data_IF_064674375406
#
_entry.id   IF_064674375406
#
_cell.length_a   1.000
_cell.length_b   1.000
_cell.length_c   1.000
_cell.angle_alpha   90.00
_cell.angle_beta   90.00
_cell.angle_gamma   90.00
#
_symmetry.space_group_name_H-M   'P 1'
#
loop_
_entity.id
_entity.type
_entity.pdbx_description
1 polymer ?
#
# COMPACT_ATOMS: atom_id res chain seq x y z
N UNK A 1 -57.61 -4.11 -23.69
CA UNK A 1 -56.30 -3.50 -24.47
C UNK A 1 -54.93 -3.57 -23.43
N UNK A 2 -54.23 -4.31 -24.23
CA UNK A 2 -52.89 -5.04 -23.95
C UNK A 2 -52.13 -3.72 -23.75
N UNK A 3 -51.73 -3.12 -22.85
CA UNK A 3 -50.97 -1.64 -22.64
C UNK A 3 -49.18 -1.74 -23.35
N UNK A 4 -49.24 -0.99 -24.53
CA UNK A 4 -48.06 -1.17 -25.13
C UNK A 4 -46.86 -0.84 -24.07
N UNK A 5 -46.62 -2.05 -23.56
CA UNK A 5 -45.10 -1.65 -23.29
C UNK A 5 -43.93 -1.17 -23.86
N UNK A 6 -43.27 -0.18 -23.19
CA UNK A 6 -42.00 0.68 -24.53
C UNK A 6 -41.02 -0.51 -24.91
N UNK A 7 -40.81 -0.90 -25.95
CA UNK A 7 -39.64 -1.57 -26.72
C UNK A 7 -38.44 -1.56 -25.07
N UNK A 8 -37.92 -0.41 -24.66
CA UNK A 8 -36.79 -0.17 -23.86
C UNK A 8 -37.19 -1.29 -22.66
N UNK A 9 -38.98 -0.86 -21.92
CA UNK A 9 -38.42 -1.93 -20.82
C UNK A 9 -38.96 -3.17 -21.02
N UNK A 10 -38.80 -3.55 -22.09
CA UNK A 10 -39.10 -4.49 -22.68
C UNK A 10 -37.44 -5.36 -22.59
N UNK A 11 -36.52 -4.56 -23.24
CA UNK A 11 -35.56 -4.93 -23.16
C UNK A 11 -35.08 -5.26 -21.66
N UNK A 12 -34.91 -4.35 -21.07
CA UNK A 12 -34.55 -4.13 -19.56
C UNK A 12 -35.50 -5.31 -18.83
N UNK A 13 -35.96 -5.90 -18.87
CA UNK A 13 -36.69 -6.69 -18.42
C UNK A 13 -35.75 -8.16 -18.96
N UNK A 14 -35.93 -8.10 -20.52
CA UNK A 14 -34.78 -9.24 -20.94
C UNK A 14 -33.70 -9.35 -19.99
N UNK A 15 -32.78 -8.29 -20.09
CA UNK A 15 -31.24 -8.05 -19.55
C UNK A 15 -31.20 -8.66 -18.18
N UNK A 16 -32.36 -8.03 -17.29
CA UNK A 16 -32.69 -8.55 -15.66
C UNK A 16 -33.00 -9.91 -15.64
N UNK A 17 -34.01 -10.72 -16.16
CA UNK A 17 -33.30 -11.89 -16.15
C UNK A 17 -32.89 -13.10 -16.83
N UNK A 18 -31.42 -12.38 -17.44
CA UNK A 18 -30.51 -13.14 -18.07
C UNK A 18 -29.28 -12.83 -16.97
N UNK A 19 -29.55 -11.34 -16.22
CA UNK A 19 -28.42 -10.94 -15.49
C UNK A 19 -28.49 -12.31 -14.19
N UNK A 20 -30.11 -12.31 -13.62
CA UNK A 20 -30.34 -13.30 -12.73
C UNK A 20 -29.84 -14.82 -12.85
N UNK A 21 -30.12 -15.23 -14.25
CA UNK A 21 -29.65 -16.95 -14.87
C UNK A 21 -27.97 -17.04 -14.45
N UNK A 22 -27.40 -15.85 -15.32
CA UNK A 22 -25.46 -15.74 -15.52
C UNK A 22 -25.55 -15.95 -13.92
N UNK A 23 -25.95 -15.03 -13.10
CA UNK A 23 -25.13 -14.99 -11.77
C UNK A 23 -24.97 -15.92 -10.96
N UNK A 24 -26.20 -17.17 -11.11
CA UNK A 24 -26.65 -17.93 -10.49
C UNK A 24 -25.58 -19.78 -11.21
N UNK A 25 -25.52 -19.00 -12.41
CA UNK A 25 -25.45 -20.15 -13.36
C UNK A 25 -23.82 -20.65 -13.07
N UNK A 26 -23.74 -21.73 -12.88
CA UNK A 26 -21.65 -22.59 -13.30
C UNK A 26 -21.12 -22.37 -14.63
N UNK A 27 -21.88 -22.30 -15.75
CA UNK A 27 -20.63 -22.01 -16.84
C UNK A 27 -20.16 -21.22 -17.19
N UNK A 28 -19.45 -20.64 -17.96
CA UNK A 28 -18.24 -19.71 -18.30
C UNK A 28 -18.94 -18.31 -18.23
N UNK A 29 -20.58 -18.16 -18.60
CA UNK A 29 -21.21 -17.13 -18.52
C UNK A 29 -21.37 -16.77 -17.70
N UNK A 30 -21.67 -17.68 -16.20
CA UNK A 30 -21.84 -17.03 -14.90
C UNK A 30 -20.60 -16.87 -14.35
N UNK A 31 -19.58 -17.51 -14.48
CA UNK A 31 -18.05 -17.35 -13.87
C UNK A 31 -17.46 -15.97 -14.29
N UNK A 32 -18.03 -15.69 -15.94
CA UNK A 32 -17.36 -14.30 -16.37
C UNK A 32 -18.00 -13.02 -15.81
N UNK A 33 -19.63 -13.71 -15.48
CA UNK A 33 -19.76 -12.15 -15.31
C UNK A 33 -19.51 -11.96 -13.14
N UNK A 34 -19.69 -13.44 -12.75
CA UNK A 34 -18.84 -13.07 -11.36
C UNK A 34 -17.80 -12.25 -11.49
N UNK A 35 -17.08 -12.87 -12.68
CA UNK A 35 -15.35 -12.43 -12.33
C UNK A 35 -15.60 -10.68 -12.39
N UNK A 36 -16.26 -10.48 -13.11
CA UNK A 36 -16.54 -8.82 -13.85
C UNK A 36 -17.00 -8.10 -12.60
N UNK A 37 -18.33 -8.91 -11.94
CA UNK A 37 -18.68 -8.03 -10.90
C UNK A 37 -17.35 -7.76 -9.47
N UNK A 38 -16.74 -9.05 -9.41
CA UNK A 38 -15.69 -9.36 -8.58
C UNK A 38 -14.35 -7.80 -8.74
N UNK A 39 -14.28 -7.69 -10.15
CA UNK A 39 -13.36 -6.63 -10.41
C UNK A 39 -14.31 -5.27 -10.29
N UNK A 40 -15.57 -5.27 -10.46
CA UNK A 40 -16.14 -4.05 -10.08
C UNK A 40 -15.81 -3.48 -8.43
N UNK A 41 -16.45 -4.49 -7.89
CA UNK A 41 -16.06 -4.84 -6.32
C UNK A 41 -14.63 -4.09 -5.46
N UNK A 42 -13.84 -4.69 -6.26
CA UNK A 42 -12.41 -4.45 -6.24
C UNK A 42 -11.90 -3.18 -6.87
N UNK A 43 -12.68 -2.76 -8.02
CA UNK A 43 -12.31 -1.39 -8.40
C UNK A 43 -13.10 -0.01 -7.56
N UNK A 44 -13.98 -0.48 -6.90
CA UNK A 44 -14.66 0.31 -5.85
C UNK A 44 -13.97 0.04 -4.51
N UNK A 45 -13.23 -0.81 -4.45
CA UNK A 45 -13.18 -0.83 -2.76
C UNK A 45 -13.94 -1.55 -2.09
N UNK A 46 -15.27 -2.26 -2.28
CA UNK A 46 -15.77 -2.63 -1.37
C UNK A 46 -15.34 -3.93 -0.60
N UNK A 47 -15.39 -3.85 0.71
CA UNK A 47 -15.19 -4.98 1.73
C UNK A 47 -16.23 -6.09 1.04
N UNK A 48 -17.09 -6.11 1.90
CA UNK A 48 -18.04 -6.91 1.23
C UNK A 48 -19.02 -7.22 0.10
N UNK A 49 -20.07 -8.16 -0.42
CA UNK A 49 -20.54 -8.57 -1.20
C UNK A 49 -20.84 -7.35 -1.92
N UNK A 50 -20.41 -7.22 -3.14
CA UNK A 50 -21.19 -6.48 -4.05
C UNK A 50 -22.68 -6.27 -4.49
N UNK A 51 -22.98 -7.63 -4.30
CA UNK A 51 -24.75 -7.81 -4.48
C UNK A 51 -25.24 -7.29 -3.18
N UNK A 52 -24.94 -7.69 -2.00
CA UNK A 52 -25.60 -7.18 -0.55
C UNK A 52 -25.81 -5.75 -0.05
N UNK A 53 -24.35 -5.67 -0.14
CA UNK A 53 -23.85 -4.27 0.67
C UNK A 53 -23.89 -3.13 -0.16
N UNK A 54 -23.99 -2.04 0.56
CA UNK A 54 -23.23 -0.77 0.47
C UNK A 54 -24.44 0.23 -0.81
N UNK A 55 -25.45 -0.39 -0.35
CA UNK A 55 -26.33 0.63 -1.66
C UNK A 55 -26.14 1.57 -1.81
N UNK A 56 -26.17 2.59 -0.95
CA UNK A 56 -25.84 3.89 -1.01
C UNK A 56 -24.68 4.12 -1.95
N UNK A 57 -23.51 4.04 -1.92
CA UNK A 57 -22.15 3.92 -2.20
C UNK A 57 -22.10 3.20 -3.64
N UNK A 58 -23.07 2.47 -4.17
CA UNK A 58 -22.72 1.87 -5.08
C UNK A 58 -24.00 3.09 -6.59
N UNK A 59 -25.26 3.35 -5.86
CA UNK A 59 -25.79 4.48 -6.55
C UNK A 59 -24.98 5.69 -6.32
N UNK A 60 -23.83 6.42 -5.71
CA UNK A 60 -23.26 7.19 -6.09
C UNK A 60 -22.17 7.06 -6.67
N UNK A 61 -21.86 5.89 -6.89
CA UNK A 61 -20.18 5.63 -7.90
C UNK A 61 -20.91 5.67 -9.68
N UNK A 62 -20.27 6.12 -10.15
CA UNK A 62 -19.95 5.63 -12.05
C UNK A 62 -18.96 4.90 -12.61
N UNK A 63 -19.47 3.77 -12.59
CA UNK A 63 -17.99 2.74 -13.31
C UNK A 63 -18.50 2.74 -14.91
N UNK A 64 -17.56 4.02 -15.67
CA UNK A 64 -17.78 4.03 -17.20
C UNK A 64 -17.91 2.32 -17.41
N UNK A 65 -18.72 2.11 -18.88
CA UNK A 65 -18.27 0.69 -19.98
C UNK A 65 -18.64 -0.62 -18.44
N UNK A 66 -18.76 -0.49 -17.71
CA UNK A 66 -19.11 -1.68 -16.97
C UNK A 66 -20.93 -1.75 -17.14
N UNK A 67 -21.16 -3.15 -17.91
CA UNK A 67 -22.51 -3.45 -18.01
C UNK A 67 -23.28 -4.51 -17.11
N UNK A 68 -22.43 -5.03 -16.38
CA UNK A 68 -22.76 -5.82 -15.53
C UNK A 68 -22.84 -5.35 -14.42
N UNK A 69 -22.26 -4.33 -14.07
CA UNK A 69 -21.96 -3.53 -12.64
C UNK A 69 -23.27 -2.17 -13.32
N UNK A 70 -23.70 -1.17 -14.08
CA UNK A 70 -24.68 -0.67 -14.20
C UNK A 70 -26.20 -1.28 -14.34
N UNK A 71 -25.98 -2.52 -14.57
CA UNK A 71 -27.19 -3.35 -14.42
C UNK A 71 -27.30 -3.98 -13.21
N UNK A 72 -26.73 -4.30 -12.26
CA UNK A 72 -26.50 -4.15 -10.54
C UNK A 72 -27.09 -2.96 -9.91
N UNK A 73 -26.57 -2.03 -10.26
CA UNK A 73 -26.70 -0.28 -9.95
C UNK A 73 -27.83 -0.34 -9.83
N UNK A 74 -28.74 -0.67 -11.47
CA UNK A 74 -30.24 -0.38 -11.96
C UNK A 74 -31.17 -1.30 -11.05
N UNK A 75 -30.51 -2.27 -10.56
CA UNK A 75 -31.58 -3.59 -9.74
C UNK A 75 -31.86 -2.65 -8.09
N UNK A 76 -30.49 -2.40 -7.80
CA UNK A 76 -30.78 -1.29 -6.32
C UNK A 76 -31.36 -0.33 -6.90
N UNK A 77 -31.32 0.35 -7.94
CA UNK A 77 -32.00 1.54 -7.93
C UNK A 77 -33.61 1.35 -7.69
N UNK A 78 -34.24 0.16 -8.62
CA UNK A 78 -35.25 -0.13 -8.04
C UNK A 78 -35.31 -1.34 -6.48
N UNK A 79 -34.62 -1.01 -5.50
CA UNK A 79 -34.91 -2.02 -4.49
C UNK A 79 -34.94 -3.17 -4.06
N UNK A 80 -34.30 -4.15 -5.54
CA UNK A 80 -34.17 -5.38 -5.17
C UNK A 80 -33.06 -5.82 -4.83
N UNK A 81 -33.30 -6.82 -3.86
CA UNK A 81 -32.34 -7.72 -2.84
C UNK A 81 -31.45 -8.54 -2.92
N UNK A 82 -30.17 -8.72 -3.20
CA UNK A 82 -29.71 -9.98 -3.73
C UNK A 82 -29.79 -10.64 -2.46
N UNK A 83 -29.64 -11.81 -2.11
CA UNK A 83 -28.68 -13.07 -1.18
C UNK A 83 -28.28 -14.13 -1.59
N UNK A 84 -26.86 -14.01 -1.60
CA UNK A 84 -25.73 -14.94 -1.99
C UNK A 84 -25.71 -16.26 -0.31
N UNK A 85 -25.96 -17.22 -1.27
CA UNK A 85 -25.67 -18.74 -0.51
C UNK A 85 -24.41 -18.48 0.05
N UNK A 86 -23.13 -18.06 -0.63
CA UNK A 86 -21.70 -18.28 0.05
C UNK A 86 -20.98 -16.93 0.02
N UNK A 87 -20.85 -16.34 0.90
CA UNK A 87 -20.08 -14.82 0.83
C UNK A 87 -18.75 -15.20 1.27
N UNK A 88 -18.32 -15.70 1.48
CA UNK A 88 -16.70 -16.23 1.92
C UNK A 88 -15.98 -15.98 0.71
N UNK A 89 -16.10 -16.22 -0.31
CA UNK A 89 -15.71 -15.55 -2.24
C UNK A 89 -15.76 -14.22 -1.77
N UNK A 90 -16.79 -13.30 -1.51
CA UNK A 90 -16.75 -12.19 -1.85
C UNK A 90 -16.46 -11.22 -0.90
N UNK A 91 -16.44 -11.96 0.50
CA UNK A 91 -15.87 -10.91 1.40
C UNK A 91 -14.11 -11.21 1.41
N UNK A 92 -13.82 -9.53 1.45
CA UNK A 92 -12.49 -9.16 1.66
C UNK A 92 -12.39 -8.77 3.21
N UNK A 93 -10.76 -9.17 3.56
CA UNK A 93 -10.76 -9.53 4.59
C UNK A 93 -9.68 -8.18 5.43
N UNK A 94 -9.69 -7.62 6.05
CA UNK A 94 -8.94 -6.16 6.36
C UNK A 94 -8.92 -5.75 7.94
N UNK A 95 -7.55 -5.77 8.18
CA UNK A 95 -7.60 -4.83 9.87
C UNK A 95 -8.10 -3.25 10.37
N UNK A 96 -7.97 -2.58 9.36
CA UNK A 96 -8.75 -1.57 9.62
C UNK A 96 -10.31 -1.59 9.39
N UNK A 97 -11.09 -0.86 10.08
CA UNK A 97 -12.67 -0.63 10.06
C UNK A 97 -13.33 -0.18 8.72
N UNK A 98 -12.44 0.80 8.23
CA UNK A 98 -12.93 1.68 6.64
C UNK A 98 -12.24 1.21 5.57
N UNK A 99 -12.40 0.99 4.42
CA UNK A 99 -11.89 1.23 3.13
C UNK A 99 -11.54 2.52 2.55
N UNK A 100 -10.48 2.57 1.88
CA UNK A 100 -10.69 3.83 1.84
C UNK A 100 -11.43 4.80 0.51
N UNK A 101 -11.96 3.78 0.12
CA UNK A 101 -13.54 4.33 -0.88
C UNK A 101 -14.49 5.06 0.54
N UNK A 102 -14.71 4.11 1.94
CA UNK A 102 -15.68 4.75 2.86
C UNK A 102 -15.23 6.13 3.46
N UNK A 103 -13.63 5.86 3.72
CA UNK A 103 -12.85 7.22 3.93
C UNK A 103 -13.30 8.71 3.06
N UNK A 104 -13.03 8.11 2.04
CA UNK A 104 -13.34 9.29 0.61
C UNK A 104 -14.75 9.81 0.34
N UNK A 105 -15.92 9.19 0.84
CA UNK A 105 -16.99 9.29 1.36
C UNK A 105 -17.26 9.58 2.51
N UNK A 106 -16.52 9.74 3.54
CA UNK A 106 -17.55 10.69 4.66
C UNK A 106 -17.40 12.39 4.58
N UNK A 107 -18.46 12.69 5.12
CA UNK A 107 -18.83 14.22 5.04
C UNK A 107 -17.71 14.63 6.23
N UNK A 108 -16.91 15.75 5.43
CA UNK A 108 -15.74 16.20 6.25
C UNK A 108 -16.54 17.51 6.98
N UNK A 109 -16.42 17.54 8.24
CA UNK A 109 -17.29 18.68 9.57
C UNK A 109 -16.86 20.19 8.78
N UNK A 110 -18.24 20.49 8.70
CA UNK A 110 -18.50 22.23 8.76
C UNK A 110 -17.80 23.00 9.41
N UNK A 111 -16.47 22.85 9.89
CA UNK A 111 -15.46 23.99 10.33
C UNK A 111 -14.74 24.46 9.58
N UNK A 112 -14.39 24.04 8.66
CA UNK A 112 -13.51 24.32 7.50
C UNK A 112 -13.68 25.96 6.64
N UNK A 113 -13.00 26.87 6.78
CA UNK A 113 -13.06 28.19 6.05
C UNK A 113 -13.03 27.83 4.84
N UNK A 114 -13.41 26.93 3.77
CA UNK A 114 -13.17 26.56 2.51
C UNK A 114 -13.73 24.72 2.40
N UNK A 115 -15.01 24.53 2.52
CA UNK A 115 -15.87 23.41 2.42
C UNK A 115 -15.51 23.50 1.07
N UNK A 116 -16.47 24.17 -0.14
CA UNK A 116 -16.16 24.25 -1.57
C UNK A 116 -15.08 23.30 -2.05
N UNK A 117 -13.52 23.99 -1.39
CA UNK A 117 -12.54 23.23 -2.09
C UNK A 117 -12.01 22.19 -1.79
N UNK A 118 -12.47 21.74 -0.35
CA UNK A 118 -12.29 20.50 0.28
C UNK A 118 -13.29 19.76 -0.48
N UNK A 119 -14.38 19.96 -0.66
CA UNK A 119 -15.68 19.25 -1.61
C UNK A 119 -15.15 18.45 -3.10
N UNK A 120 -14.70 19.51 -3.80
CA UNK A 120 -13.74 19.87 -4.90
C UNK A 120 -12.77 18.81 -5.05
N UNK A 121 -12.03 19.15 -3.87
CA UNK A 121 -10.80 17.57 -3.80
C UNK A 121 -11.76 16.28 -3.75
N UNK A 122 -12.36 15.87 -2.60
CA UNK A 122 -13.12 14.70 -2.64
C UNK A 122 -13.44 14.54 -3.75
N UNK A 123 -14.53 15.25 -4.53
CA UNK A 123 -15.08 14.77 -5.54
C UNK A 123 -13.98 14.14 -6.68
N UNK A 124 -13.00 14.72 -7.02
CA UNK A 124 -11.55 14.63 -7.66
C UNK A 124 -10.65 13.13 -7.15
N UNK A 125 -11.29 13.00 -5.83
CA UNK A 125 -10.23 11.98 -5.04
C UNK A 125 -11.01 10.59 -5.32
N UNK A 126 -12.39 11.08 -5.12
CA UNK A 126 -13.15 9.66 -5.65
C UNK A 126 -12.78 9.52 -7.14
N UNK A 127 -13.21 10.21 -7.91
CA UNK A 127 -13.05 9.92 -9.07
C UNK A 127 -11.62 9.47 -9.32
N UNK A 128 -10.56 9.92 -9.47
CA UNK A 128 -9.32 9.36 -9.44
C UNK A 128 -8.85 7.82 -8.55
N UNK A 129 -9.35 7.69 -7.69
CA UNK A 129 -9.68 6.47 -7.02
C UNK A 129 -10.34 5.65 -7.79
N UNK A 130 -11.52 5.77 -8.50
CA UNK A 130 -12.08 4.56 -9.29
C UNK A 130 -11.59 4.77 -10.53
N UNK A 131 -10.86 5.73 -11.08
CA UNK A 131 -10.34 5.81 -12.33
C UNK A 131 -8.82 5.04 -12.31
N UNK A 132 -8.47 4.72 -10.63
CA UNK A 132 -6.81 4.16 -11.06
C UNK A 132 -6.62 3.31 -12.20
N UNK A 133 -5.03 2.76 -12.23
CA UNK A 133 -4.78 1.79 -13.46
C UNK A 133 -5.11 0.72 -12.62
N UNK A 134 -5.23 -0.41 -13.43
CA UNK A 134 -5.74 -1.80 -12.90
C UNK A 134 -4.92 -2.56 -12.07
N UNK A 135 -3.07 -1.76 -12.05
CA UNK A 135 -2.11 -2.16 -10.93
C UNK A 135 -2.04 -1.67 -9.66
N UNK A 136 -3.32 -0.90 -9.45
CA UNK A 136 -3.35 -0.02 -8.74
C UNK A 136 -4.75 -0.84 -7.88
N UNK A 137 -5.53 -1.70 -8.47
CA UNK A 137 -6.65 -2.17 -7.71
C UNK A 137 -6.64 -2.78 -6.60
N UNK A 138 -5.34 -3.44 -6.39
CA UNK A 138 -4.89 -3.92 -4.67
C UNK A 138 -4.80 -3.17 -3.52
N UNK A 139 -4.85 -1.53 -3.99
CA UNK A 139 -5.01 -0.66 -3.31
C UNK A 139 -6.47 -0.36 -2.73
N UNK A 140 -6.96 -1.37 -1.80
CA UNK A 140 -8.43 -1.07 -1.54
C UNK A 140 -8.52 -0.49 -0.01
N UNK A 141 -7.51 -1.19 0.95
CA UNK A 141 -7.60 -0.97 1.92
C UNK A 141 -6.55 -0.16 2.58
N UNK A 142 -7.03 0.22 4.15
CA UNK A 142 -5.86 1.57 4.85
C UNK A 142 -4.39 0.40 4.95
N UNK A 143 -5.06 -0.65 5.00
CA UNK A 143 -3.89 -2.03 5.85
C UNK A 143 -2.91 -1.78 4.59
N UNK A 144 -3.20 -1.49 3.27
CA UNK A 144 -2.29 -1.26 2.11
C UNK A 144 -1.55 -0.51 2.15
N UNK A 145 -1.31 0.53 2.87
CA UNK A 145 -1.17 2.04 2.63
C UNK A 145 -0.58 2.33 3.94
N UNK A 146 -0.63 1.83 5.03
CA UNK A 146 0.00 1.63 6.42
C UNK A 146 0.90 0.76 7.26
N UNK A 147 1.49 1.28 7.72
CA UNK A 147 2.94 0.43 8.23
C UNK A 147 2.47 -0.57 9.20
N UNK A 148 2.85 -1.76 9.40
CA UNK A 148 2.37 -2.92 10.17
C UNK A 148 2.27 -2.49 12.04
N UNK A 149 2.54 -1.23 12.21
CA UNK A 149 1.81 -0.70 13.11
C UNK A 149 0.73 -0.39 13.53
N UNK A 150 0.18 -0.19 12.17
CA UNK A 150 -1.44 0.35 12.01
C UNK A 150 -1.77 1.36 12.32
N UNK A 151 -1.09 2.22 12.53
CA UNK A 151 -1.00 3.74 13.03
C UNK A 151 -0.10 4.60 12.30
N UNK A 152 1.00 4.02 11.37
CA UNK A 152 1.35 5.29 10.68
C UNK A 152 0.97 5.40 9.10
N UNK A 153 0.68 6.29 8.14
CA UNK A 153 0.95 6.11 6.83
C UNK A 153 2.16 6.03 6.13
N UNK A 154 1.99 4.75 5.35
CA UNK A 154 3.04 5.04 4.14
C UNK A 154 3.25 6.20 3.50
N UNK A 155 4.42 6.36 3.00
CA UNK A 155 4.33 7.65 1.39
C UNK A 155 4.25 6.73 0.21
N UNK A 156 3.34 7.78 -0.59
CA UNK A 156 2.90 6.84 -1.80
C UNK A 156 4.41 5.89 -2.97
N UNK A 157 5.51 6.77 -2.60
CA UNK A 157 6.93 6.26 -3.01
C UNK A 157 7.01 4.44 -2.35
N UNK A 158 7.21 4.42 -0.92
CA UNK A 158 7.08 3.41 -0.50
C UNK A 158 6.63 2.27 -1.18
N UNK A 159 4.64 2.57 -1.07
CA UNK A 159 3.31 2.16 -1.69
C UNK A 159 4.19 1.63 -3.22
N UNK A 160 4.31 2.00 -3.79
CA UNK A 160 4.58 2.16 -5.06
C UNK A 160 5.88 0.84 -4.92
N UNK A 161 6.89 0.82 -4.00
CA UNK A 161 7.77 0.02 -4.03
C UNK A 161 7.80 -1.58 -3.29
N UNK A 162 6.72 -1.15 -2.63
CA UNK A 162 5.57 -2.58 -1.77
C UNK A 162 5.47 -3.22 -2.97
N UNK A 163 4.41 -2.98 -3.87
CA UNK A 163 3.89 -3.30 -5.39
C UNK A 163 4.46 -3.39 -6.26
N UNK A 164 5.66 -3.32 -6.33
CA UNK A 164 6.89 -3.68 -7.90
C UNK A 164 6.57 -2.42 -8.62
N UNK A 165 6.07 -0.83 -8.37
CA UNK A 165 6.10 -0.29 -9.12
C UNK A 165 7.14 0.79 -9.40
N UNK A 166 7.52 1.24 -10.33
CA UNK A 166 8.17 2.47 -10.33
C UNK A 166 7.97 3.81 -9.40
N UNK A 167 8.95 3.69 -8.88
CA UNK A 167 8.29 5.09 -7.52
C UNK A 167 8.29 6.65 -8.29
N UNK A 168 8.96 6.83 -9.69
CA UNK A 168 8.97 7.84 -10.42
C UNK A 168 7.19 7.78 -11.08
N UNK A 169 7.18 9.33 -11.45
CA UNK A 169 5.55 9.19 -11.27
C UNK A 169 4.76 10.50 -10.05
N UNK A 170 3.30 10.90 -10.58
CA UNK A 170 2.29 11.71 -9.66
C UNK A 170 1.88 11.04 -8.84
N UNK A 171 2.30 11.78 -7.09
CA UNK A 171 1.23 11.13 -6.36
C UNK A 171 -0.45 11.24 -7.26
N UNK A 172 -1.11 10.50 -6.85
CA UNK A 172 -3.10 10.59 -7.00
C UNK A 172 -3.57 11.35 -6.47
N UNK A 173 -4.71 11.35 -6.75
CA UNK A 173 -5.76 12.61 -5.94
C UNK A 173 -6.02 12.34 -4.85
N UNK A 174 -6.73 10.72 -4.96
CA UNK A 174 -7.26 10.11 -4.32
C UNK A 174 -6.15 10.07 -2.78
N UNK A 175 -4.50 9.61 -3.15
CA UNK A 175 -3.98 9.47 -2.05
C UNK A 175 -4.03 11.06 -1.30
N UNK A 176 -3.27 12.05 -2.10
CA UNK A 176 -2.88 13.53 -1.38
C UNK A 176 -4.39 13.81 -0.98
N UNK A 177 -5.43 13.55 -1.22
CA UNK A 177 -6.58 13.88 -0.20
C UNK A 177 -7.05 13.34 1.07
N UNK A 178 -6.49 11.93 1.08
CA UNK A 178 -6.41 10.94 2.05
C UNK A 178 -5.41 11.36 3.09
N UNK A 179 -4.36 11.49 2.55
CA UNK A 179 -3.28 12.31 3.40
C UNK A 179 -4.00 13.52 4.28
N UNK A 180 -4.85 14.32 3.53
CA UNK A 180 -4.79 15.73 3.86
C UNK A 180 -5.95 15.73 5.28
N UNK A 181 -6.65 14.27 4.87
CA UNK A 181 -8.09 13.84 5.75
C UNK A 181 -7.74 12.88 7.01
N UNK A 182 -6.71 12.18 6.84
CA UNK A 182 -6.66 10.74 7.45
C UNK A 182 -5.30 11.24 8.66
N UNK A 183 -4.05 11.90 7.91
CA UNK A 183 -3.08 12.32 9.08
C UNK A 183 -3.51 13.18 10.01
N UNK A 184 -2.99 13.04 11.02
CA UNK A 184 -3.29 13.77 12.36
C UNK A 184 -2.12 15.30 12.68
N UNK A 185 -2.46 16.57 12.05
CA UNK A 185 -1.62 17.34 11.73
C UNK A 185 -1.14 18.16 13.12
N UNK A 186 -1.24 17.19 14.14
CA UNK A 186 -0.51 17.65 15.47
C UNK A 186 0.68 17.09 15.44
N UNK A 187 0.88 15.87 14.48
CA UNK A 187 2.26 14.64 14.87
C UNK A 187 3.54 15.03 14.39
N UNK A 188 3.69 16.21 14.69
CA UNK A 188 5.51 16.62 14.54
C UNK A 188 5.92 16.38 13.08
N UNK A 189 5.06 16.04 12.11
CA UNK A 189 5.75 15.92 11.01
C UNK A 189 5.83 14.09 10.59
N UNK A 190 5.46 13.15 11.60
CA UNK A 190 5.03 11.67 11.82
C UNK A 190 3.57 11.95 10.83
N UNK A 191 3.60 10.44 10.40
CA UNK A 191 2.31 10.23 9.23
C UNK A 191 1.37 10.00 10.21
N UNK A 192 1.17 9.99 11.43
CA UNK A 192 0.04 9.35 12.34
C UNK A 192 -1.11 9.75 11.73
N UNK A 193 -1.98 8.35 11.67
CA UNK A 193 -3.24 8.64 11.25
C UNK A 193 -4.09 9.09 12.46
N UNK A 194 -4.95 9.81 12.43
CA UNK A 194 -5.99 10.15 13.50
C UNK A 194 -6.46 9.19 14.02
N UNK A 195 -7.11 8.90 15.26
CA UNK A 195 -7.49 7.69 15.88
C UNK A 195 -8.38 6.97 15.62
N UNK A 196 -9.52 7.31 14.65
CA UNK A 196 -10.79 6.84 14.36
C UNK A 196 -10.60 6.01 12.73
N UNK A 197 -9.26 6.31 12.35
CA UNK A 197 -8.63 5.46 11.29
C UNK A 197 -7.55 4.49 11.57
N UNK A 198 -7.17 4.34 12.91
CA UNK A 198 -6.56 3.28 13.54
C UNK A 198 -6.77 1.96 13.53
N UNK A 199 -6.33 0.83 13.41
CA UNK A 199 -6.82 -0.73 13.51
C UNK A 199 -7.22 -0.83 15.00
N UNK A 200 -8.20 -1.35 14.96
CA UNK A 200 -8.96 -1.59 16.41
C UNK A 200 -8.59 -3.24 16.30
N UNK A 201 -8.04 -3.94 15.59
CA UNK A 201 -8.19 -5.47 15.08
C UNK A 201 -6.63 -5.61 14.81
N UNK A 202 -5.93 -6.51 15.29
CA UNK A 202 -4.49 -7.09 14.58
C UNK A 202 -4.74 -8.50 14.32
N UNK A 203 -5.36 -8.45 13.02
CA UNK A 203 -4.82 -9.90 12.61
C UNK A 203 -3.35 -10.56 12.20
N UNK A 204 -2.97 -11.37 12.95
CA UNK A 204 -1.72 -11.44 12.81
C UNK A 204 -1.29 -12.35 11.26
N UNK A 205 -1.99 -12.40 10.92
CA UNK A 205 -1.71 -12.87 9.08
C UNK A 205 -1.58 -12.15 7.89
N UNK A 206 -1.92 -10.66 8.11
CA UNK A 206 -1.56 -9.93 7.08
C UNK A 206 -0.55 -8.80 7.37
N UNK A 207 0.83 -9.11 7.91
CA UNK A 207 1.71 -8.31 7.69
C UNK A 207 2.81 -8.15 6.50
N UNK A 208 2.72 -6.61 6.20
CA UNK A 208 3.20 -6.72 4.81
C UNK A 208 4.42 -6.79 5.12
N UNK A 209 5.64 -7.79 4.19
CA UNK A 209 6.66 -7.95 4.22
C UNK A 209 7.39 -7.83 3.48
N UNK A 210 8.95 -6.80 3.13
CA UNK A 210 10.26 -6.98 2.43
C UNK A 210 11.17 -7.98 2.26
N UNK A 211 11.41 -8.99 1.29
CA UNK A 211 11.97 -9.47 1.59
C UNK A 211 13.18 -9.47 1.40
N UNK A 212 14.68 -9.15 2.57
CA UNK A 212 15.92 -8.69 2.44
C UNK A 212 16.68 -9.21 1.74
N UNK A 213 17.04 -7.90 1.03
CA UNK A 213 18.45 -8.47 -0.46
C UNK A 213 19.96 -8.01 0.04
N UNK A 214 20.26 -9.11 -0.04
CA UNK A 214 22.07 -8.86 0.41
C UNK A 214 22.79 -8.07 -0.90
N UNK A 215 23.74 -7.30 -0.10
CA UNK A 215 24.51 -6.04 -1.16
C UNK A 215 25.45 -7.16 -2.07
N UNK A 216 25.15 -6.75 -3.43
CA UNK A 216 26.12 -7.32 -4.66
C UNK A 216 27.17 -7.42 -4.21
N UNK A 217 27.86 -8.78 -4.69
CA UNK A 217 29.16 -8.79 -4.71
C UNK A 217 30.08 -8.53 -5.67
N UNK A 218 29.70 -7.91 -6.87
CA UNK A 218 30.05 -6.79 -8.00
C UNK A 218 30.45 -5.64 -7.33
N UNK A 219 31.93 -5.82 -7.45
CA UNK A 219 32.77 -4.24 -7.02
C UNK A 219 32.25 -2.87 -7.07
N UNK A 220 31.96 -3.07 -8.71
CA UNK A 220 31.25 -1.28 -9.19
C UNK A 220 29.72 -1.05 -8.96
N UNK A 221 28.89 -1.96 -8.09
CA UNK A 221 27.85 -1.18 -7.50
C UNK A 221 28.26 -0.74 -6.06
N UNK A 222 27.33 -0.01 -5.97
CA UNK A 222 27.83 1.07 -4.38
C UNK A 222 26.53 1.04 -4.30
N UNK A 223 25.96 0.19 -3.71
CA UNK A 223 24.36 0.28 -2.90
C UNK A 223 24.16 1.15 -1.86
N UNK A 224 22.71 1.55 -1.46
CA UNK A 224 22.48 1.91 -0.22
C UNK A 224 22.40 0.99 0.47
N UNK A 225 22.22 0.94 1.69
CA UNK A 225 22.26 -0.14 2.65
C UNK A 225 21.44 0.12 4.44
N UNK A 226 20.56 -0.94 4.62
CA UNK A 226 20.53 -0.88 6.09
C UNK A 226 20.94 -1.75 6.95
N UNK A 227 21.41 -1.65 8.21
CA UNK A 227 22.01 -2.59 9.24
C UNK A 227 21.43 -2.47 9.98
N UNK A 228 20.69 -3.58 10.56
CA UNK A 228 19.94 -3.48 12.17
C UNK A 228 20.90 -3.62 13.30
N UNK A 229 20.87 -2.49 14.08
CA UNK A 229 21.81 -3.35 15.31
C UNK A 229 21.18 -2.89 16.80
N UNK A 230 20.48 -4.13 17.17
CA UNK A 230 19.47 -4.30 17.76
C UNK A 230 18.45 -3.57 17.46
N UNK A 231 17.55 -2.82 17.83
CA UNK A 231 16.24 -2.10 17.32
C UNK A 231 17.00 -0.80 16.70
N UNK A 232 17.90 -0.38 16.24
CA UNK A 232 18.09 0.60 15.69
C UNK A 232 18.47 0.47 14.42
N UNK A 233 18.32 1.13 13.48
CA UNK A 233 18.57 0.79 11.54
C UNK A 233 19.81 1.92 11.42
N UNK A 234 21.20 1.53 11.07
CA UNK A 234 22.34 2.04 10.63
C UNK A 234 22.32 2.18 9.21
N UNK A 235 22.46 3.33 8.76
CA UNK A 235 21.92 3.37 7.21
C UNK A 235 23.91 3.54 6.70
N UNK A 236 23.97 3.24 5.27
CA UNK A 236 25.34 3.19 4.31
C UNK A 236 25.65 3.46 3.65
N UNK A 237 26.41 4.03 2.92
CA UNK A 237 26.00 3.58 0.95
C UNK A 237 27.72 3.63 1.05
N UNK A 238 27.51 1.91 0.35
CA UNK A 238 29.01 1.15 0.08
C UNK A 238 29.90 1.96 -0.72
N UNK A 239 31.05 1.67 -0.42
CA UNK A 239 32.50 2.60 -0.75
C UNK A 239 33.61 1.07 -1.00
N UNK A 240 33.56 0.27 -0.98
CA UNK A 240 34.94 -0.58 -1.39
C UNK A 240 33.69 -2.22 -0.83
N UNK A 241 34.38 -2.97 -1.66
CA UNK A 241 33.98 -4.70 -1.21
C UNK A 241 34.96 -5.34 -1.53
N UNK A 242 34.82 -6.50 -0.39
CA UNK A 242 35.98 -7.41 -0.68
C UNK A 242 35.42 -8.68 -0.41
N UNK A 243 36.05 -9.54 -0.70
CA UNK A 243 35.27 -11.01 -0.44
C UNK A 243 34.15 -11.53 0.21
N UNK A 244 34.80 -11.02 1.82
CA UNK A 244 33.94 -11.79 2.92
C UNK A 244 33.40 -10.30 3.62
N UNK A 245 33.71 -9.14 3.30
CA UNK A 245 33.46 -7.64 3.75
C UNK A 245 33.20 -6.74 2.23
N UNK A 246 32.50 -5.69 3.11
CA UNK A 246 32.55 -4.21 2.55
C UNK A 246 32.68 -3.22 3.27
N UNK A 247 33.35 -1.93 2.94
CA UNK A 247 33.02 -0.61 3.82
C UNK A 247 32.20 0.07 3.00
N UNK A 248 31.65 1.23 4.24
CA UNK A 248 30.37 1.75 3.78
C UNK A 248 30.92 3.55 4.47
N UNK A 249 30.12 4.19 4.02
CA UNK A 249 29.87 5.42 4.56
C UNK A 249 28.84 5.46 5.35
N UNK A 250 28.34 5.84 7.00
CA UNK A 250 27.41 5.94 7.58
C UNK A 250 26.94 7.35 7.56
N UNK A 251 25.43 7.08 7.95
CA UNK A 251 24.49 8.50 7.48
C UNK A 251 23.19 7.99 8.40
N UNK A 252 22.99 9.28 8.88
CA UNK A 252 21.69 9.45 10.60
C UNK A 252 21.08 9.32 9.76
N UNK A 253 19.80 8.78 10.46
CA UNK A 253 18.34 9.07 10.14
C UNK A 253 17.71 11.13 10.74
N UNK A 254 17.22 11.56 9.62
CA UNK A 254 17.04 12.65 10.75
C UNK A 254 15.79 12.51 11.46
N UNK A 255 15.56 13.20 12.52
CA UNK A 255 14.45 12.50 13.39
C UNK A 255 12.56 12.67 12.77
N UNK A 256 12.02 11.86 12.89
CA UNK A 256 10.42 11.34 12.34
C UNK A 256 10.46 11.39 11.07
N UNK A 257 11.34 11.62 10.09
CA UNK A 257 11.70 11.33 8.60
C UNK A 257 12.58 10.60 8.29
N UNK A 258 11.89 10.02 6.77
CA UNK A 258 12.45 9.15 5.98
C UNK A 258 13.68 10.26 5.03
N UNK A 259 14.47 10.92 5.73
CA UNK A 259 15.32 11.51 5.41
C UNK A 259 16.83 11.24 6.16
N UNK A 260 17.84 11.25 5.12
CA UNK A 260 19.15 10.32 6.24
C UNK A 260 20.35 11.58 5.64
N UNK A 261 21.08 12.24 6.26
CA UNK A 261 22.54 12.84 6.27
C UNK A 261 23.54 12.30 6.45
N UNK A 262 24.67 12.77 6.21
CA UNK A 262 26.04 11.98 5.98
C UNK A 262 26.71 12.48 7.48
N UNK A 263 26.96 10.95 8.51
CA UNK A 263 27.31 11.12 9.13
C UNK A 263 29.13 12.00 9.63
N UNK A 264 29.04 12.80 10.50
CA UNK A 264 30.22 13.82 10.58
C UNK A 264 31.21 13.11 11.34
N UNK A 265 30.93 12.09 12.28
CA UNK A 265 31.69 11.42 13.09
C UNK A 265 30.55 10.77 14.25
N UNK A 266 30.82 9.55 14.72
CA UNK A 266 30.35 8.72 15.55
C UNK A 266 30.45 8.04 16.68
N UNK A 267 30.38 7.80 18.00
CA UNK A 267 31.10 7.02 18.61
C UNK A 267 31.47 5.55 18.19
N UNK A 268 30.72 4.75 16.88
CA UNK A 268 30.97 3.38 16.48
C UNK A 268 32.40 3.64 15.12
N UNK A 269 32.72 4.53 15.44
CA UNK A 269 33.79 5.11 14.51
C UNK A 269 35.10 4.70 15.09
N UNK A 270 35.67 3.37 15.20
CA UNK A 270 36.96 3.29 15.78
C UNK A 270 38.07 3.53 15.11
N UNK A 271 38.13 4.16 14.17
CA UNK A 271 39.31 4.94 13.16
C UNK A 271 38.52 6.39 12.75
N UNK A 272 38.72 7.32 13.84
CA UNK A 272 38.91 8.62 13.77
C UNK A 272 40.25 8.94 12.80
N UNK A 273 40.00 9.52 11.84
CA UNK A 273 41.65 10.00 10.63
C UNK A 273 41.24 11.48 10.85
N UNK A 274 42.11 11.96 11.58
CA UNK A 274 41.89 13.79 11.73
C UNK A 274 41.32 14.29 10.99
N UNK A 275 41.87 13.99 9.80
CA UNK A 275 41.86 14.47 8.04
C UNK A 275 40.27 13.99 6.79
N UNK A 276 39.86 13.37 7.09
CA UNK A 276 38.52 12.81 6.60
C UNK A 276 37.57 13.08 7.51
N UNK A 277 36.26 13.97 7.26
CA UNK A 277 35.16 14.49 7.38
C UNK A 277 33.93 13.23 7.50
N UNK A 278 34.62 11.74 7.18
CA UNK A 278 33.35 11.11 6.53
C UNK A 278 33.31 9.61 7.73
N UNK A 279 32.23 9.44 8.50
CA UNK A 279 32.66 8.18 9.15
C UNK A 279 32.44 6.75 8.19
N UNK A 280 33.34 5.82 8.41
CA UNK A 280 33.90 4.88 7.56
C UNK A 280 33.79 3.73 8.36
N UNK A 281 32.51 2.74 8.27
CA UNK A 281 32.58 1.36 8.80
C UNK A 281 32.71 0.04 7.76
N UNK A 282 33.11 -0.99 8.51
CA UNK A 282 33.17 -2.53 7.68
C UNK A 282 31.62 -3.51 8.12
N UNK A 283 31.64 -3.98 7.11
CA UNK A 283 30.70 -4.87 7.75
C UNK A 283 30.06 -6.51 6.79
N UNK A 284 29.49 -6.93 6.95
CA UNK A 284 29.64 -8.06 6.42
C UNK A 284 28.30 -8.41 5.63
N UNK A 285 28.53 -9.53 4.41
CA UNK A 285 27.16 -9.36 3.17
C UNK A 285 26.02 -9.46 3.96
N UNK A 286 26.14 -10.52 5.11
CA UNK A 286 24.87 -11.09 5.25
C UNK A 286 23.97 -10.27 6.62
N UNK A 287 24.74 -9.83 7.35
CA UNK A 287 24.13 -8.46 8.03
C UNK A 287 23.38 -7.24 7.86
N UNK A 288 23.42 -6.80 6.22
CA UNK A 288 22.79 -5.66 5.84
C UNK A 288 21.97 -6.08 4.71
N UNK A 289 20.96 -5.13 3.97
CA UNK A 289 20.08 -5.25 3.28
C UNK A 289 20.23 -3.89 2.48
N UNK A 290 19.49 -4.40 1.31
CA UNK A 290 19.78 -3.25 0.26
C UNK A 290 18.92 -2.37 0.15
N UNK A 291 18.80 -0.89 0.28
CA UNK A 291 17.67 -0.20 0.27
C UNK A 291 17.39 0.66 -0.89
N UNK A 292 16.50 1.49 -1.41
CA UNK A 292 16.84 2.44 -2.57
C UNK A 292 16.03 3.70 -1.70
N UNK A 293 17.14 4.91 -2.15
CA UNK A 293 16.55 6.18 -1.71
C UNK A 293 16.95 7.28 -3.09
N UNK A 294 16.32 8.38 -2.74
CA UNK A 294 16.47 9.35 -3.96
C UNK A 294 16.92 10.48 -3.42
N UNK A 295 16.92 11.50 -4.40
CA UNK A 295 17.92 13.10 -3.93
C UNK A 295 15.92 13.44 -3.62
N UNK A 296 16.17 14.45 -2.68
CA UNK A 296 14.97 15.65 -2.29
C UNK A 296 15.34 16.52 -3.93
N UNK A 297 13.80 16.45 -4.60
CA UNK A 297 13.55 17.44 -5.13
C UNK A 297 13.85 18.91 -5.55
N UNK A 298 14.04 19.13 -4.33
CA UNK A 298 14.09 21.14 -3.79
C UNK A 298 15.39 21.20 -3.72
N UNK A 299 16.38 20.18 -3.37
CA UNK A 299 17.54 20.74 -2.76
C UNK A 299 18.96 20.17 -3.64
N UNK A 300 18.89 20.27 -4.57
CA UNK A 300 19.87 20.41 -5.92
C UNK A 300 21.12 20.94 -5.48
N UNK A 301 21.29 21.87 -4.33
CA UNK A 301 22.73 22.19 -3.87
C UNK A 301 23.37 21.56 -2.67
N UNK A 302 21.94 20.49 -1.89
CA UNK A 302 22.36 20.34 -0.83
C UNK A 302 23.11 18.26 -1.30
N UNK A 303 24.24 18.36 -1.83
CA UNK A 303 24.46 16.75 -1.60
C UNK A 303 24.62 15.79 -0.50
N UNK A 304 24.04 16.35 0.61
CA UNK A 304 24.46 15.73 2.30
C UNK A 304 22.98 15.17 2.57
N UNK A 305 22.05 15.27 1.67
CA UNK A 305 20.59 14.80 2.07
C UNK A 305 20.05 13.83 1.41
N UNK A 306 19.28 12.58 1.62
CA UNK A 306 18.83 11.62 0.77
C UNK A 306 17.69 11.21 1.81
N UNK A 307 16.24 11.04 0.71
CA UNK A 307 14.90 10.30 1.25
C UNK A 307 15.04 8.56 0.93
N UNK A 308 14.87 8.20 2.38
CA UNK A 308 14.52 6.71 1.95
C UNK A 308 13.14 5.92 1.57
N UNK A 309 13.41 5.57 -0.28
CA UNK A 309 12.05 4.75 -0.68
C UNK A 309 11.80 3.44 0.20
N UNK A 310 12.49 3.11 0.51
CA UNK A 310 12.51 1.84 1.27
C UNK A 310 11.79 1.24 2.68
N UNK A 311 10.63 1.28 3.07
CA UNK A 311 9.97 1.09 4.04
C UNK A 311 10.63 0.26 4.82
N UNK A 312 11.86 0.29 6.06
CA UNK A 312 12.65 -0.36 6.71
C UNK A 312 12.28 -0.75 7.34
N UNK A 313 11.11 -0.61 7.85
CA UNK A 313 10.61 -1.08 9.04
C UNK A 313 9.38 -2.73 8.71
N UNK A 314 9.40 -2.74 7.49
CA UNK A 314 8.72 -4.08 6.76
C UNK A 314 9.54 -5.10 6.26
N UNK A 315 11.06 -4.68 6.31
CA UNK A 315 12.12 -5.67 6.11
C UNK A 315 12.00 -6.76 6.63
N UNK A 316 11.56 -7.90 6.71
CA UNK A 316 11.77 -9.04 7.00
C UNK A 316 13.18 -9.14 8.28
N UNK A 317 12.93 -9.07 9.53
CA UNK A 317 14.40 -9.67 10.17
C UNK A 317 15.40 -11.30 9.58
N UNK A 318 15.99 -11.06 8.86
CA UNK A 318 17.02 -12.28 8.80
C UNK A 318 17.15 -13.10 9.80
N UNK A 319 16.45 -14.10 10.06
CA UNK A 319 16.40 -15.12 11.31
C UNK A 319 17.41 -15.75 10.13
N UNK A 320 19.27 -15.46 10.65
CA UNK A 320 20.07 -16.97 10.47
C UNK A 320 19.73 -18.13 11.51
N UNK A 321 19.11 -19.07 11.05
CA UNK A 321 19.15 -20.36 11.37
C UNK A 321 20.29 -20.61 10.84
N UNK A 322 21.07 -20.62 11.76
CA UNK A 322 22.83 -21.01 11.40
C UNK A 322 22.27 -22.98 10.84
N UNK A 323 22.78 -22.98 9.62
CA UNK A 323 22.68 -23.97 8.91
C UNK A 323 23.46 -25.09 10.15
N UNK A 324 22.54 -25.93 10.67
CA UNK A 324 22.81 -27.07 11.92
C UNK A 324 24.05 -28.28 11.07
N UNK A 325 25.49 -27.99 10.78
CA UNK A 325 26.22 -28.98 10.67
C UNK A 325 25.39 -30.67 10.92
N UNK A 326 25.27 -31.45 10.17
CA UNK A 326 24.68 -32.56 10.05
C UNK A 326 24.24 -33.35 11.38
N UNK A 327 23.21 -33.98 11.16
CA UNK A 327 22.92 -35.14 12.43
C UNK A 327 23.99 -35.86 12.56
N UNK A 328 24.32 -35.97 13.42
CA UNK A 328 25.48 -37.17 13.63
C UNK A 328 24.68 -38.61 13.53
N UNK A 329 24.85 -39.23 12.86
CA UNK A 329 24.11 -40.67 12.71
C UNK A 329 24.87 -41.33 13.82
N UNK A 330 23.38 -41.88 14.68
CA UNK A 330 24.17 -42.78 16.05
C UNK A 330 24.90 -44.15 15.28
N UNK A 331 26.27 -44.57 15.94
CA UNK A 331 26.73 -45.40 15.46
C UNK A 331 26.18 -46.39 16.28
N UNK A 332 25.58 -47.27 15.61
CA UNK A 332 24.78 -48.69 16.37
C UNK A 332 25.78 -49.46 16.62
N UNK A 333 26.24 -50.11 17.61
CA UNK A 333 26.94 -51.18 18.26
C UNK A 333 26.44 -52.45 17.59
#
# INVERSE_FOLDING_TARGET
MVGLVPLSQHLRTAQYSEFIIRINSRDWDGISTRIMLRNAQLRIGLQGCILVDHTELILKINLQNNFNFNLLKSFKDQMFSFRPTDLTTWNLTTQHQHTIISILHTSVDVGHTNFRKLEQSRIKAIESFIKRPAELLDINFLDHITHNNSVDMLFWTQIKKIFGKNPKGPIPNFFKYLEEIAIDQNSNGQRTLIERYQATIIPTNKTISLTPSPPSRDRRRKEWIVIRDGDEYQFGKILKKNLTRFSYQHWIRQDNNNLITQCAGCSTNSTHIEDNPVCIKKEKYHKSTIIDVKRPTNNYQNTSTFEILTPVDLIKTRIITKPSLYPRMPRTI
#
